data_IF_757720601063
#
_entry.id   IF_757720601063
#
_cell.length_a   1.000
_cell.length_b   1.000
_cell.length_c   1.000
_cell.angle_alpha   90.00
_cell.angle_beta   90.00
_cell.angle_gamma   90.00
#
_symmetry.space_group_name_H-M   'P 1'
#
loop_
_entity.id
_entity.type
_entity.pdbx_description
1 polymer ?
#
# COMPACT_ATOMS: atom_id res chain seq x y z
N UNK A 1 5.22 6.09 15.06
CA UNK A 1 4.19 6.85 13.87
C UNK A 1 4.90 5.72 12.79
N UNK A 2 3.99 5.27 11.84
CA UNK A 2 4.39 4.59 10.57
C UNK A 2 3.76 5.62 9.67
N UNK A 3 4.50 5.19 8.26
CA UNK A 3 4.34 5.90 6.72
C UNK A 3 3.61 5.05 5.77
N UNK A 4 2.44 5.01 5.56
CA UNK A 4 2.19 3.94 4.55
C UNK A 4 1.66 5.02 2.93
N UNK A 5 2.23 4.35 2.26
CA UNK A 5 2.76 4.72 0.41
C UNK A 5 1.63 3.88 -0.42
N UNK A 6 0.63 3.85 -0.76
CA UNK A 6 -0.55 3.12 -1.40
C UNK A 6 -0.78 3.47 -2.75
N UNK A 7 -1.62 2.95 -3.35
CA UNK A 7 -2.87 3.52 -3.97
C UNK A 7 -3.42 4.92 -3.85
N UNK A 8 -3.84 5.34 -3.17
CA UNK A 8 -4.33 6.21 -2.86
C UNK A 8 -3.64 7.48 -2.10
N UNK A 9 -2.64 7.20 -2.17
CA UNK A 9 -1.72 7.90 -1.40
C UNK A 9 -0.05 7.97 -2.18
N UNK A 10 -0.17 7.26 -3.68
CA UNK A 10 1.09 7.04 -4.28
C UNK A 10 2.02 7.68 -4.24
N UNK A 11 3.48 7.55 -3.93
CA UNK A 11 4.77 8.20 -3.65
C UNK A 11 4.47 9.58 -4.37
N UNK A 12 4.40 9.39 -5.40
CA UNK A 12 4.43 10.83 -6.49
C UNK A 12 3.07 10.66 -7.35
N UNK A 13 2.78 11.92 -7.87
CA UNK A 13 1.57 12.76 -8.64
C UNK A 13 1.75 13.56 -9.43
N UNK A 14 1.23 13.61 -10.49
CA UNK A 14 1.65 14.81 -11.54
C UNK A 14 0.50 16.16 -11.28
N UNK A 15 1.27 17.21 -11.43
CA UNK A 15 0.47 17.93 -10.85
C UNK A 15 0.89 19.35 -11.76
N UNK A 16 -0.39 20.52 -12.39
CA UNK A 16 0.04 20.81 -13.28
C UNK A 16 0.83 22.40 -13.15
N UNK A 17 2.23 22.67 -13.86
CA UNK A 17 2.76 23.59 -13.05
C UNK A 17 2.06 25.03 -13.63
N UNK A 18 1.34 25.71 -12.45
CA UNK A 18 1.13 27.17 -13.05
C UNK A 18 1.54 28.28 -13.73
N UNK A 19 3.17 27.76 -14.03
CA UNK A 19 3.51 29.23 -14.85
C UNK A 19 4.18 27.87 -16.13
N UNK A 20 4.11 27.43 -16.52
CA UNK A 20 4.75 26.60 -17.86
C UNK A 20 4.07 26.06 -18.54
N UNK A 21 2.64 25.55 -18.20
CA UNK A 21 1.85 24.25 -19.05
C UNK A 21 1.85 23.37 -19.00
N UNK A 22 2.74 22.85 -17.95
CA UNK A 22 3.51 21.42 -18.26
C UNK A 22 2.82 20.92 -16.94
N UNK A 23 2.98 19.50 -17.29
CA UNK A 23 2.47 18.43 -15.81
C UNK A 23 3.63 18.54 -15.14
N UNK A 24 4.14 18.20 -13.73
CA UNK A 24 5.73 18.04 -12.85
C UNK A 24 5.07 17.00 -12.19
N UNK A 25 6.23 15.74 -12.04
CA UNK A 25 6.19 15.44 -10.95
C UNK A 25 6.36 16.08 -9.80
N UNK A 26 5.26 15.60 -8.74
CA UNK A 26 5.83 15.86 -7.47
C UNK A 26 5.87 15.35 -6.35
N UNK A 27 6.15 15.20 -4.89
CA UNK A 27 6.17 13.90 -4.26
C UNK A 27 4.46 13.73 -3.34
N UNK A 28 4.10 13.08 -3.07
CA UNK A 28 2.60 12.90 -2.21
C UNK A 28 3.16 12.67 -1.14
N UNK A 29 2.37 13.04 0.21
CA UNK A 29 2.45 12.94 1.82
C UNK A 29 1.94 11.73 1.71
N UNK A 30 2.68 11.00 2.53
CA UNK A 30 2.17 9.52 3.14
C UNK A 30 1.00 9.37 3.95
N UNK A 31 0.31 8.41 4.18
CA UNK A 31 -0.89 8.61 5.20
C UNK A 31 0.13 8.29 6.11
N UNK A 32 -0.53 9.04 7.56
CA UNK A 32 0.52 8.66 9.21
C UNK A 32 -0.78 8.17 9.66
N UNK A 33 -0.06 7.25 10.34
CA UNK A 33 -0.93 6.40 11.23
C UNK A 33 0.02 6.21 12.34
N UNK A 34 -0.82 5.69 14.00
CA UNK A 34 0.06 4.93 15.12
C UNK A 34 -0.31 3.62 15.37
N UNK A 35 -0.70 3.02 14.33
CA UNK A 35 -0.66 1.82 14.14
C UNK A 35 0.46 0.63 14.83
N UNK A 36 0.19 0.01 15.60
CA UNK A 36 1.40 -0.97 15.98
C UNK A 36 1.37 -2.09 14.91
N UNK A 37 0.43 -2.86 14.46
CA UNK A 37 0.30 -3.77 13.74
C UNK A 37 -0.06 -3.45 11.87
N UNK A 38 0.49 -4.25 11.52
CA UNK A 38 0.17 -4.34 10.02
C UNK A 38 -1.43 -4.23 9.83
N UNK A 39 -1.87 -5.20 9.93
CA UNK A 39 -4.06 -5.01 10.28
C UNK A 39 -4.11 -3.79 10.59
N UNK A 40 -4.03 -3.34 12.09
CA UNK A 40 -4.44 -2.18 12.52
C UNK A 40 -4.25 -0.78 10.84
N UNK A 41 -3.09 -0.74 10.74
CA UNK A 41 -2.62 -0.01 9.63
C UNK A 41 -2.95 0.43 8.46
N UNK A 42 -3.38 -1.31 8.03
CA UNK A 42 -4.29 -1.23 6.11
C UNK A 42 -5.48 -0.75 7.32
N UNK A 43 -6.58 -0.88 8.06
CA UNK A 43 -7.81 -0.97 8.41
C UNK A 43 -7.85 0.72 8.47
N UNK A 44 -6.98 1.25 9.06
CA UNK A 44 -6.94 2.50 9.26
C UNK A 44 -6.60 3.40 8.17
N UNK A 45 -5.90 2.27 7.04
CA UNK A 45 -5.68 3.42 5.50
C UNK A 45 -6.64 3.05 4.71
N UNK A 46 -7.61 1.46 4.61
CA UNK A 46 -8.82 1.05 4.01
C UNK A 46 -10.08 2.62 4.63
N UNK A 47 -9.85 2.45 5.41
CA UNK A 47 -10.96 3.74 6.36
C UNK A 47 -10.78 5.27 5.90
N UNK A 48 -9.77 5.42 5.69
CA UNK A 48 -9.41 6.97 5.60
C UNK A 48 -9.74 7.12 3.86
N UNK A 49 -9.72 5.92 3.01
CA UNK A 49 -9.79 5.96 1.61
C UNK A 49 -10.82 5.84 1.02
N UNK A 50 -11.79 5.13 1.87
CA UNK A 50 -13.08 4.24 1.36
C UNK A 50 -12.32 2.70 0.36
N UNK A 51 -11.28 2.39 1.17
CA UNK A 51 -10.41 1.38 0.01
C UNK A 51 -11.12 0.07 0.93
N UNK A 52 -10.58 -1.61 0.43
CA UNK A 52 -10.87 -2.72 1.43
C UNK A 52 -9.33 -3.42 0.72
N UNK A 53 -8.90 -3.83 1.63
CA UNK A 53 -7.40 -4.28 1.80
C UNK A 53 -7.86 -6.30 2.21
N UNK A 54 -7.78 -7.11 1.91
CA UNK A 54 -7.84 -8.58 2.38
C UNK A 54 -6.73 -9.41 1.91
N UNK A 55 -6.28 -9.97 2.69
CA UNK A 55 -5.79 -11.57 2.05
C UNK A 55 -6.37 -11.85 0.68
N UNK A 56 -5.19 -12.35 0.11
CA UNK A 56 -5.98 -12.53 -1.80
C UNK A 56 -5.21 -14.36 -1.75
N UNK A 57 -6.53 -14.78 -1.38
CA UNK A 57 -6.15 -16.62 -1.76
C UNK A 57 -6.18 -16.82 -2.75
N UNK A 58 -6.18 -16.34 -4.22
CA UNK A 58 -6.59 -17.10 -5.54
C UNK A 58 -7.88 -16.57 -5.77
N UNK A 59 -7.79 -16.56 -6.59
CA UNK A 59 -9.22 -16.64 -7.97
C UNK A 59 -9.04 -17.81 -9.03
N UNK A 60 -10.29 -18.04 -9.28
CA UNK A 60 -10.33 -19.17 -10.60
C UNK A 60 -9.79 -18.41 -11.63
N UNK A 61 -9.49 -16.80 -11.83
CA UNK A 61 -8.94 -16.01 -13.23
C UNK A 61 -7.58 -15.82 -12.99
N UNK A 62 -6.84 -15.51 -11.77
CA UNK A 62 -5.35 -15.38 -11.53
C UNK A 62 -4.85 -16.76 -10.23
N UNK A 63 -4.48 -17.58 -10.41
CA UNK A 63 -3.99 -18.63 -9.94
C UNK A 63 -2.60 -17.94 -9.06
N UNK A 64 -2.73 -18.28 -7.93
CA UNK A 64 -1.17 -18.31 -7.25
C UNK A 64 -0.13 -18.71 -7.50
N UNK A 65 1.31 -18.54 -7.56
CA UNK A 65 1.84 -20.02 -7.48
C UNK A 65 2.06 -20.96 -6.21
N UNK A 66 1.86 -21.61 -5.94
CA UNK A 66 1.62 -22.48 -5.58
C UNK A 66 2.60 -22.45 -4.38
N UNK A 67 2.07 -22.21 -3.23
CA UNK A 67 2.71 -21.59 -1.62
C UNK A 67 2.73 -20.55 -1.66
N UNK A 68 2.35 -19.35 -2.54
CA UNK A 68 2.66 -18.07 -2.24
C UNK A 68 1.25 -17.38 -1.64
N UNK A 69 0.93 -16.96 -0.22
CA UNK A 69 0.24 -16.61 0.20
C UNK A 69 0.98 -15.13 0.96
N UNK A 70 1.15 -14.39 -0.08
CA UNK A 70 1.94 -13.74 0.37
C UNK A 70 1.18 -12.18 -0.30
N UNK A 71 -0.14 -12.27 -1.33
CA UNK A 71 -0.59 -11.02 -1.75
C UNK A 71 -1.80 -10.33 -1.16
N UNK A 72 -2.03 -9.34 -1.57
CA UNK A 72 -3.78 -8.67 -0.72
C UNK A 72 -4.04 -8.06 -2.34
N UNK A 73 -5.80 -8.40 -1.92
CA UNK A 73 -6.31 -7.48 -3.01
C UNK A 73 -6.92 -6.45 -2.65
N UNK A 74 -6.76 -5.16 -2.99
CA UNK A 74 -7.16 -3.87 -2.80
C UNK A 74 -8.04 -3.79 -4.09
N UNK A 75 -9.37 -3.01 -3.55
CA UNK A 75 -10.58 -2.16 -4.50
C UNK A 75 -10.76 -0.99 -3.52
N UNK A 76 -10.37 0.04 -4.21
CA UNK A 76 -10.74 1.14 -4.41
C UNK A 76 -12.55 1.53 -4.53
N UNK A 77 -13.27 1.21 -3.33
CA UNK A 77 -14.71 1.50 -3.68
C UNK A 77 -15.53 3.10 -4.14
N UNK A 78 -14.40 3.74 -4.21
CA UNK A 78 -14.51 5.47 -4.85
C UNK A 78 -14.11 5.41 -6.19
N UNK A 79 -14.12 4.11 -7.17
CA UNK A 79 -13.43 3.73 -8.03
C UNK A 79 -12.07 5.02 -8.87
N UNK A 80 -11.87 5.57 -8.06
CA UNK A 80 -10.59 6.85 -8.37
C UNK A 80 -9.30 6.11 -8.85
N UNK A 81 -9.02 5.00 -8.02
CA UNK A 81 -7.54 3.80 -8.10
C UNK A 81 -7.70 2.35 -8.72
N UNK A 82 -9.50 2.05 -8.33
CA UNK A 82 -9.63 1.12 -9.29
C UNK A 82 -9.50 -0.46 -8.59
N UNK A 83 -9.31 -1.50 -8.77
CA UNK A 83 -8.89 -2.79 -8.62
C UNK A 83 -7.88 -3.59 -8.51
N UNK A 84 -7.00 -3.81 -7.86
CA UNK A 84 -5.56 -4.37 -8.06
C UNK A 84 -5.37 -5.58 -7.16
N UNK A 85 -4.30 -6.69 -7.59
CA UNK A 85 -3.43 -7.35 -6.62
C UNK A 85 -2.18 -6.43 -6.20
N UNK A 86 -1.70 -6.80 -5.26
CA UNK A 86 -0.74 -6.08 -4.71
C UNK A 86 0.14 -6.73 -3.33
N UNK A 87 1.21 -6.07 -3.18
CA UNK A 87 2.40 -6.98 -2.67
C UNK A 87 2.62 -5.67 -1.40
N UNK A 88 2.68 -6.52 -0.10
CA UNK A 88 2.86 -5.34 1.20
C UNK A 88 4.38 -5.26 1.47
N UNK A 89 5.04 -4.48 1.66
CA UNK A 89 6.49 -3.98 1.97
C UNK A 89 6.86 -3.14 3.09
N UNK A 90 7.92 -3.72 3.79
CA UNK A 90 7.77 -2.71 5.20
C UNK A 90 9.46 -2.31 4.71
N UNK A 91 9.74 -1.05 5.00
CA UNK A 91 11.05 -0.60 4.85
C UNK A 91 11.10 0.23 6.41
N UNK A 92 12.27 -0.50 7.20
CA UNK A 92 12.80 0.19 8.62
C UNK A 92 13.05 1.27 8.17
N UNK A 93 13.78 2.26 9.32
CA UNK A 93 14.56 3.24 9.07
C UNK A 93 16.08 2.50 9.11
N UNK A 94 16.48 1.43 9.70
CA UNK A 94 17.77 0.60 9.69
C UNK A 94 17.90 0.58 8.01
N UNK A 95 16.89 0.69 7.26
CA UNK A 95 17.20 0.09 5.87
C UNK A 95 17.21 -0.87 5.58
N UNK A 96 16.50 -2.43 6.38
CA UNK A 96 16.09 -3.17 6.19
C UNK A 96 14.91 -3.39 5.36
N UNK A 97 14.38 -4.08 4.64
CA UNK A 97 13.29 -4.51 3.61
C UNK A 97 12.46 -5.98 3.86
N UNK A 98 11.21 -5.80 4.68
CA UNK A 98 10.74 -6.91 5.27
C UNK A 98 9.18 -6.99 4.47
N UNK A 99 9.09 -8.57 3.69
CA UNK A 99 7.72 -9.11 3.48
C UNK A 99 7.11 -9.66 4.22
N UNK A 100 6.05 -8.99 5.11
CA UNK A 100 5.10 -10.03 6.04
C UNK A 100 4.42 -11.26 5.62
N UNK A 101 4.05 -10.62 4.16
CA UNK A 101 2.96 -11.50 3.50
C UNK A 101 1.61 -11.11 4.19
N UNK A 102 0.87 -12.08 4.37
CA UNK A 102 -0.43 -12.08 4.98
C UNK A 102 -0.32 -12.11 6.40
N UNK A 103 0.59 -12.01 7.10
CA UNK A 103 0.77 -11.61 8.64
C UNK A 103 0.10 -10.52 9.22
N UNK A 104 -1.33 -10.43 9.45
CA UNK A 104 -1.74 -8.92 10.33
C UNK A 104 -1.39 -8.62 11.08
N UNK A 105 -0.67 -9.52 11.90
CA UNK A 105 -0.15 -9.45 13.40
C UNK A 105 1.00 -9.16 13.59
N UNK A 106 1.98 -8.72 12.28
CA UNK A 106 3.20 -8.65 12.13
C UNK A 106 3.50 -7.00 13.18
N UNK A 107 4.38 -6.97 13.83
CA UNK A 107 4.40 -5.61 14.45
C UNK A 107 5.55 -5.40 14.16
N UNK A 108 4.66 -3.57 13.64
CA UNK A 108 5.27 -2.13 13.10
C UNK A 108 5.98 -1.33 14.34
N UNK A 109 7.23 -1.10 14.16
CA UNK A 109 7.85 0.15 14.64
C UNK A 109 7.55 0.83 14.31
N UNK A 110 7.96 2.05 14.79
CA UNK A 110 8.04 4.14 14.67
C UNK A 110 8.98 4.10 13.97
N UNK A 111 8.84 4.84 12.68
CA UNK A 111 9.56 5.43 11.80
C UNK A 111 9.72 4.17 10.49
N UNK A 112 8.67 3.28 10.47
CA UNK A 112 8.79 2.33 9.34
C UNK A 112 7.57 2.97 8.22
N UNK A 113 7.73 2.44 7.08
CA UNK A 113 6.95 2.74 5.61
C UNK A 113 6.66 1.53 5.18
N UNK A 114 5.47 1.45 5.50
CA UNK A 114 4.72 0.54 4.75
C UNK A 114 4.20 0.76 3.23
N UNK A 115 4.86 0.20 2.41
CA UNK A 115 4.26 0.32 0.73
C UNK A 115 3.46 -0.54 0.06
N UNK A 116 2.21 -0.49 -0.15
CA UNK A 116 1.42 -1.27 -0.76
C UNK A 116 1.32 -0.70 -2.07
N UNK A 117 2.11 -1.79 -3.46
CA UNK A 117 2.21 -1.54 -4.58
C UNK A 117 1.84 -2.84 -5.44
N UNK A 118 1.79 -2.88 -6.56
CA UNK A 118 0.88 -3.31 -7.26
C UNK A 118 2.54 -4.51 -7.59
N UNK A 119 1.91 -5.91 -7.73
CA UNK A 119 2.85 -7.06 -8.22
C UNK A 119 4.29 -6.29 -9.20
N UNK A 120 5.41 -6.23 -8.40
CA UNK A 120 6.39 -5.57 -9.10
C UNK A 120 6.64 -6.43 -10.50
N UNK A 121 6.68 -6.84 -11.89
CA UNK A 121 6.54 -7.33 -12.69
C UNK A 121 8.27 -7.45 -13.22
#
# INVERSE_FOLDING_TARGET
MVRIIGPATPRYRFEKCPVQDKYILVENAPFETAAATLGEALTQYANAFSASIRPFDGDDNIPLPEGESKYFYYLDKNSVHGEAIVDIHIHRHNGEHLCPGQDMNFQLCSGDAVTIGALAC
#
